data_IF_077102750572
#
_entry.id   IF_077102750572
#
_cell.length_a   1.000
_cell.length_b   1.000
_cell.length_c   1.000
_cell.angle_alpha   90.00
_cell.angle_beta   90.00
_cell.angle_gamma   90.00
#
_symmetry.space_group_name_H-M   'P 1'
#
loop_
_entity.id
_entity.type
_entity.pdbx_description
1 polymer ?
#
# COMPACT_ATOMS: atom_id res chain seq x y z
N UNK A 1 7.06 22.00 -51.46
CA UNK A 1 8.04 22.45 -50.07
C UNK A 1 7.30 22.33 -49.05
N UNK A 2 6.86 20.70 -48.38
CA UNK A 2 6.30 20.67 -47.15
C UNK A 2 7.27 20.82 -45.73
N UNK A 3 6.52 21.62 -44.71
CA UNK A 3 6.97 21.93 -43.61
C UNK A 3 6.52 20.61 -43.03
N UNK A 4 7.14 19.85 -42.33
CA UNK A 4 6.96 18.57 -41.43
C UNK A 4 6.93 19.73 -40.06
N UNK A 5 5.87 19.58 -39.04
CA UNK A 5 5.99 20.16 -37.20
C UNK A 5 6.84 19.12 -36.83
N UNK A 6 7.66 19.06 -36.11
CA UNK A 6 7.77 18.72 -35.12
C UNK A 6 7.32 18.03 -33.81
N UNK A 7 6.97 16.67 -34.00
CA UNK A 7 5.59 16.31 -33.40
C UNK A 7 6.37 16.22 -31.87
N UNK A 8 6.42 17.02 -30.98
CA UNK A 8 7.53 16.90 -29.79
C UNK A 8 6.96 15.86 -28.31
N UNK A 9 7.82 15.18 -28.59
CA UNK A 9 7.75 14.03 -27.66
C UNK A 9 8.01 14.27 -26.37
N UNK A 10 7.22 14.82 -25.44
CA UNK A 10 7.17 14.78 -24.29
C UNK A 10 8.03 13.50 -23.57
N UNK A 11 9.08 13.83 -22.80
CA UNK A 11 9.74 12.99 -21.94
C UNK A 11 8.77 12.16 -21.11
N UNK A 12 8.37 10.93 -20.99
CA UNK A 12 7.87 9.98 -19.93
C UNK A 12 8.17 10.85 -18.69
N UNK A 13 9.53 10.55 -18.09
CA UNK A 13 10.14 11.42 -16.75
C UNK A 13 9.32 12.92 -16.57
N UNK A 14 9.23 13.81 -17.54
CA UNK A 14 8.38 15.00 -17.44
C UNK A 14 6.91 15.33 -16.74
N UNK A 15 6.31 13.97 -17.12
CA UNK A 15 5.23 13.82 -16.22
C UNK A 15 5.18 13.41 -14.50
N UNK A 16 6.07 12.19 -14.54
CA UNK A 16 6.44 11.85 -13.18
C UNK A 16 6.54 13.40 -12.35
N UNK A 17 7.61 14.14 -12.90
CA UNK A 17 7.74 15.49 -12.12
C UNK A 17 7.17 16.59 -11.89
N UNK A 18 6.37 16.34 -13.18
CA UNK A 18 4.58 17.19 -13.02
C UNK A 18 3.94 16.84 -11.67
N UNK A 19 3.75 15.21 -11.53
CA UNK A 19 2.97 14.63 -10.61
C UNK A 19 3.99 15.11 -9.27
N UNK A 20 5.05 14.72 -9.01
CA UNK A 20 5.65 15.09 -7.81
C UNK A 20 5.76 16.79 -7.24
N UNK A 21 5.41 17.41 -8.28
CA UNK A 21 5.39 18.87 -8.00
C UNK A 21 3.56 19.27 -7.75
N UNK A 22 2.77 18.68 -8.38
CA UNK A 22 1.19 18.42 -7.48
C UNK A 22 1.57 18.04 -6.11
N UNK A 23 2.36 16.81 -5.83
CA UNK A 23 1.73 15.92 -4.70
C UNK A 23 2.85 17.15 -3.27
N UNK A 24 3.52 17.93 -3.57
CA UNK A 24 4.51 19.24 -2.64
C UNK A 24 3.64 19.68 -2.29
N UNK A 25 2.36 20.15 -3.32
CA UNK A 25 1.34 21.31 -2.95
C UNK A 25 0.24 21.12 -2.24
N UNK A 26 0.01 19.83 -2.11
CA UNK A 26 -1.12 18.69 -1.65
C UNK A 26 -1.09 18.71 0.46
N UNK A 27 0.82 18.57 0.73
CA UNK A 27 1.31 18.54 1.77
C UNK A 27 0.83 19.18 2.76
N UNK A 28 0.49 20.85 2.41
CA UNK A 28 0.51 21.86 3.22
C UNK A 28 -1.21 22.29 3.74
N UNK A 29 -2.18 21.85 3.46
CA UNK A 29 -3.25 21.92 4.21
C UNK A 29 -4.07 20.52 5.10
N UNK A 30 -3.24 20.20 6.14
CA UNK A 30 -3.16 19.35 6.84
C UNK A 30 -4.27 19.39 7.98
N UNK A 31 -5.23 20.14 7.55
CA UNK A 31 -6.56 20.28 9.05
C UNK A 31 -7.91 19.10 8.62
N UNK A 32 -7.77 18.41 9.09
CA UNK A 32 -9.32 17.13 9.14
C UNK A 32 -9.49 16.86 10.37
N UNK A 33 -10.72 18.31 10.81
CA UNK A 33 -10.95 18.79 12.18
C UNK A 33 -12.52 17.52 12.32
N UNK A 34 -12.48 16.29 12.75
CA UNK A 34 -13.63 15.12 12.85
C UNK A 34 -14.49 15.78 14.26
N UNK A 35 -15.46 16.67 13.74
CA UNK A 35 -16.38 17.08 14.71
C UNK A 35 -17.67 16.02 13.50
N UNK A 36 -18.01 15.19 14.80
CA UNK A 36 -19.51 14.23 14.45
C UNK A 36 -21.00 14.71 15.45
N UNK A 37 -21.77 15.19 14.56
CA UNK A 37 -23.29 14.96 15.03
C UNK A 37 -24.08 14.54 14.72
N UNK A 38 -25.46 14.42 15.43
CA UNK A 38 -26.34 13.37 14.97
C UNK A 38 -27.21 13.83 13.68
N UNK A 39 -27.94 12.57 13.88
CA UNK A 39 -29.81 12.57 13.45
C UNK A 39 -30.19 11.17 12.64
N UNK A 40 -30.70 9.83 13.42
CA UNK A 40 -31.83 9.46 13.63
C UNK A 40 -32.96 9.95 12.89
N UNK A 41 -33.73 9.02 12.33
CA UNK A 41 -34.35 7.43 12.99
C UNK A 41 -34.69 6.36 11.63
N UNK A 42 -35.46 5.37 11.64
CA UNK A 42 -36.12 4.36 12.48
C UNK A 42 -35.77 2.96 11.90
N UNK A 43 -35.99 2.07 12.80
CA UNK A 43 -36.78 1.47 13.71
C UNK A 43 -38.52 0.99 12.88
N UNK A 44 -38.09 -0.63 13.61
CA UNK A 44 -39.10 -1.72 13.71
C UNK A 44 -38.57 -2.74 14.24
N UNK A 45 -37.93 -3.14 15.13
CA UNK A 45 -39.25 -3.78 16.10
C UNK A 45 -40.00 -4.97 15.67
N UNK A 46 -39.88 -6.30 16.60
CA UNK A 46 -40.02 -6.65 17.70
C UNK A 46 -38.69 -7.59 17.74
N UNK A 47 -38.44 -8.13 19.54
CA UNK A 47 -38.45 -7.30 20.44
C UNK A 47 -37.07 -7.93 21.44
N UNK A 48 -37.01 -8.35 22.77
CA UNK A 48 -38.01 -8.20 24.06
C UNK A 48 -37.15 -7.13 25.55
N UNK A 49 -37.84 -7.50 26.48
CA UNK A 49 -37.44 -6.84 27.86
C UNK A 49 -35.93 -7.35 28.26
N UNK A 50 -34.64 -6.11 28.56
CA UNK A 50 -34.48 -5.42 30.02
C UNK A 50 -33.92 -6.65 30.91
N UNK A 51 -33.27 -6.11 31.22
CA UNK A 51 -32.12 -4.81 31.66
C UNK A 51 -31.02 -5.02 32.04
N UNK A 52 -29.81 -4.54 31.21
CA UNK A 52 -28.06 -4.72 31.78
C UNK A 52 -27.23 -4.15 30.28
N UNK A 53 -27.52 -3.13 30.16
CA UNK A 53 -26.98 -2.81 28.48
C UNK A 53 -25.24 -2.19 28.87
N UNK A 54 -24.70 -3.09 29.18
CA UNK A 54 -23.12 -3.14 28.46
C UNK A 54 -23.02 -2.92 27.16
N UNK A 55 -22.50 -1.19 26.94
CA UNK A 55 -21.74 -0.96 25.51
C UNK A 55 -21.23 -2.14 25.11
N UNK A 56 -21.88 -2.73 23.78
CA UNK A 56 -20.64 -4.34 23.30
C UNK A 56 -20.16 -3.11 22.18
N UNK A 57 -19.05 -3.04 22.69
CA UNK A 57 -17.88 -2.75 21.63
C UNK A 57 -17.74 -2.83 20.35
N UNK A 58 -17.84 -2.42 19.58
CA UNK A 58 -17.53 -2.57 18.27
C UNK A 58 -16.03 -2.08 18.57
N UNK A 59 -15.15 -3.34 18.51
CA UNK A 59 -13.87 -2.94 18.53
C UNK A 59 -13.34 -2.72 17.34
N UNK A 60 -13.46 -1.25 16.55
CA UNK A 60 -12.48 -1.02 15.16
C UNK A 60 -11.33 -1.25 15.81
N UNK A 61 -10.69 -2.52 15.40
CA UNK A 61 -9.30 -3.79 15.55
C UNK A 61 -8.29 -2.55 15.97
N UNK A 62 -7.91 -2.41 16.79
CA UNK A 62 -6.69 -1.68 17.35
C UNK A 62 -5.27 -2.10 16.43
N UNK A 63 -5.54 -2.70 14.98
CA UNK A 63 -4.64 -3.35 14.53
C UNK A 63 -3.86 -2.25 13.83
N UNK A 64 -2.32 -2.53 13.39
CA UNK A 64 -1.74 -1.97 12.33
C UNK A 64 -2.41 -1.07 11.06
N UNK A 65 -2.95 -2.63 10.39
CA UNK A 65 -3.77 -2.26 9.65
C UNK A 65 -4.86 -1.03 9.60
N UNK A 66 -5.59 -1.05 10.58
CA UNK A 66 -6.74 0.13 10.99
C UNK A 66 -5.85 1.42 11.02
N UNK A 67 -5.08 0.95 11.47
CA UNK A 67 -4.43 2.56 11.98
C UNK A 67 -3.47 3.49 10.62
N UNK A 68 -3.59 2.36 9.61
CA UNK A 68 -2.80 2.83 8.41
C UNK A 68 -4.15 3.20 7.46
N UNK A 69 -5.72 3.05 7.75
CA UNK A 69 -6.08 3.40 6.80
C UNK A 69 -6.77 2.05 6.14
N UNK A 70 -6.58 0.57 6.76
CA UNK A 70 -6.77 -0.51 5.67
C UNK A 70 -6.25 -1.05 4.65
N UNK A 71 -6.32 -1.88 3.86
CA UNK A 71 -6.25 -1.92 2.31
C UNK A 71 -5.87 -0.66 1.63
N UNK A 72 -6.85 0.15 1.73
CA UNK A 72 -7.38 1.15 0.26
C UNK A 72 -5.75 2.55 1.38
N UNK A 73 -6.10 2.58 2.10
CA UNK A 73 -4.97 3.75 3.00
C UNK A 73 -3.17 2.92 2.47
N UNK A 74 -3.29 1.85 2.86
CA UNK A 74 -1.68 1.09 2.72
C UNK A 74 -1.86 1.28 1.08
N UNK A 75 -2.46 0.86 0.40
CA UNK A 75 -2.66 1.18 -1.42
C UNK A 75 -1.51 2.42 -1.61
N UNK A 76 -2.72 3.24 -0.99
CA UNK A 76 -2.54 4.70 -0.96
C UNK A 76 -1.13 5.27 -0.77
N UNK A 77 -0.58 4.97 0.57
CA UNK A 77 0.87 5.04 0.82
C UNK A 77 1.83 4.02 -0.56
N UNK A 78 1.47 2.90 -1.01
CA UNK A 78 2.53 2.59 -1.78
C UNK A 78 2.36 2.82 -3.30
N UNK A 79 1.28 3.60 -3.53
CA UNK A 79 1.29 4.62 -4.73
C UNK A 79 1.73 5.72 -4.86
N UNK A 80 1.46 6.83 -3.94
CA UNK A 80 2.09 8.06 -3.51
C UNK A 80 3.14 8.21 -2.98
N UNK A 81 4.00 7.13 -2.44
CA UNK A 81 5.26 7.37 -1.74
C UNK A 81 6.09 5.93 -2.21
N UNK A 82 5.53 5.17 -1.61
CA UNK A 82 6.51 3.88 -1.73
C UNK A 82 7.11 3.40 -3.43
N UNK A 83 6.34 3.40 -4.00
CA UNK A 83 6.69 2.81 -5.93
C UNK A 83 7.12 3.95 -6.15
N UNK A 84 6.99 5.16 -5.99
CA UNK A 84 7.13 5.92 -7.06
C UNK A 84 9.27 6.13 -6.29
N UNK A 85 9.72 5.81 -4.94
CA UNK A 85 11.09 5.81 -4.47
C UNK A 85 11.38 4.44 -5.02
N UNK A 86 10.89 3.41 -4.52
CA UNK A 86 11.49 1.70 -5.14
C UNK A 86 11.93 2.07 -6.92
N UNK A 87 11.16 2.45 -7.46
CA UNK A 87 11.41 2.61 -9.18
C UNK A 87 12.39 3.40 -9.06
N UNK A 88 12.87 4.73 -8.15
CA UNK A 88 13.75 5.67 -8.56
C UNK A 88 15.10 5.11 -7.70
N UNK A 89 15.09 4.05 -7.31
CA UNK A 89 16.48 3.02 -7.08
C UNK A 89 16.59 2.12 -8.62
N UNK A 90 17.99 2.37 -8.79
CA UNK A 90 18.70 1.49 -9.79
C UNK A 90 18.89 0.28 -9.67
N UNK A 91 18.93 0.20 -8.50
CA UNK A 91 19.09 -1.79 -8.51
C UNK A 91 17.86 -2.50 -7.94
N UNK A 92 17.02 -1.81 -6.93
CA UNK A 92 15.71 -2.46 -6.80
C UNK A 92 14.81 -2.53 -8.50
N UNK A 93 14.67 -1.41 -9.26
CA UNK A 93 14.24 -1.29 -9.99
C UNK A 93 14.51 -2.20 -11.53
N UNK A 94 15.88 -2.68 -11.11
CA UNK A 94 15.99 -3.52 -12.28
C UNK A 94 15.45 -4.63 -11.64
N UNK A 95 14.81 -5.30 -10.99
CA UNK A 95 13.93 -6.34 -10.76
C UNK A 95 12.44 -6.26 -11.26
N UNK A 96 11.99 -5.02 -11.65
CA UNK A 96 10.83 -4.70 -12.44
C UNK A 96 10.82 -5.09 -14.00
N UNK A 97 12.21 -4.80 -14.53
CA UNK A 97 12.01 -5.77 -15.90
C UNK A 97 10.91 -6.84 -16.28
N UNK A 98 11.07 -6.69 -17.45
CA UNK A 98 10.19 -7.87 -18.05
C UNK A 98 9.13 -8.97 -17.14
N UNK A 99 8.24 -7.81 -16.28
CA UNK A 99 7.11 -8.59 -15.66
C UNK A 99 5.92 -8.71 -16.80
N UNK A 100 5.31 -9.94 -16.04
CA UNK A 100 3.67 -9.94 -17.02
C UNK A 100 2.83 -8.78 -16.20
N UNK A 101 2.81 -9.02 -14.72
CA UNK A 101 1.53 -8.17 -13.84
C UNK A 101 2.33 -6.67 -13.96
N UNK A 102 1.42 -5.94 -13.98
CA UNK A 102 1.91 -4.19 -13.75
C UNK A 102 1.99 -3.85 -12.43
N UNK A 103 3.01 -2.79 -12.47
CA UNK A 103 3.63 -1.98 -10.73
C UNK A 103 2.13 -1.90 -9.79
N UNK A 104 0.98 -1.51 -10.72
CA UNK A 104 -0.13 -1.60 -9.88
C UNK A 104 -0.85 -2.74 -9.31
N UNK A 105 -0.67 -3.86 -10.08
CA UNK A 105 -1.29 -4.95 -9.47
C UNK A 105 -0.44 -5.23 -8.77
N UNK A 106 0.76 -5.41 -8.60
CA UNK A 106 2.12 -5.68 -7.84
C UNK A 106 1.51 -4.96 -6.40
N UNK A 107 0.98 -3.29 -6.16
CA UNK A 107 1.32 -2.59 -5.28
C UNK A 107 -0.28 -3.07 -4.94
N UNK A 108 -1.29 -3.62 -5.51
CA UNK A 108 -2.61 -4.07 -4.60
C UNK A 108 -2.83 -5.24 -4.23
N UNK A 109 -1.75 -6.20 -4.60
CA UNK A 109 -1.01 -7.45 -3.97
C UNK A 109 -0.82 -7.57 -2.91
N UNK A 110 0.22 -6.30 -2.86
CA UNK A 110 1.26 -6.19 -1.43
C UNK A 110 0.25 -5.56 -0.37
N UNK A 111 -0.42 -4.62 -0.85
CA UNK A 111 -1.63 -3.55 0.00
C UNK A 111 -2.11 -4.98 1.16
N UNK A 112 -2.84 -5.88 -0.28
CA UNK A 112 -3.88 -7.22 0.49
C UNK A 112 -2.99 -7.86 1.26
N UNK A 113 -1.66 -8.27 1.00
CA UNK A 113 -1.35 -9.28 1.73
C UNK A 113 -0.26 -7.97 3.38
N UNK A 114 -0.02 -7.02 3.41
CA UNK A 114 0.27 -6.09 3.86
C UNK A 114 -1.42 -5.58 5.27
N UNK A 115 -2.26 -5.34 4.62
CA UNK A 115 -3.57 -5.14 5.15
C UNK A 115 -3.66 -6.65 5.97
N UNK A 116 -3.93 -8.31 5.34
CA UNK A 116 -4.07 -9.11 6.58
C UNK A 116 -2.89 -9.24 7.52
N UNK A 117 -1.52 -9.20 7.41
CA UNK A 117 -0.21 -9.79 8.13
C UNK A 117 -0.33 -8.44 9.22
N UNK A 118 -1.33 -7.22 9.03
CA UNK A 118 -0.95 -6.35 10.02
C UNK A 118 -2.19 -6.12 10.55
N UNK A 119 -3.41 -7.37 10.86
CA UNK A 119 -4.70 -6.98 11.60
C UNK A 119 -5.82 -6.65 10.50
N UNK A 120 -5.69 -6.26 9.36
CA UNK A 120 -6.79 -5.91 8.77
C UNK A 120 -7.95 -7.43 8.65
N UNK A 121 -8.73 -7.02 6.88
CA UNK A 121 -9.97 -7.60 6.41
C UNK A 121 -9.37 -7.92 5.11
N UNK A 122 -8.72 -7.74 4.36
CA UNK A 122 -8.15 -8.20 3.13
C UNK A 122 -7.25 -9.96 3.29
N UNK A 123 -7.82 -10.82 2.34
CA UNK A 123 -7.46 -11.99 1.82
C UNK A 123 -5.70 -12.04 1.67
N UNK A 124 -4.85 -12.73 2.38
CA UNK A 124 -3.62 -12.74 1.92
C UNK A 124 -3.31 -13.11 1.21
N UNK A 125 -3.85 -14.18 0.41
CA UNK A 125 -4.10 -15.15 -1.08
C UNK A 125 -5.29 -14.75 -1.82
N UNK A 126 -5.37 -15.54 -2.89
CA UNK A 126 -6.29 -15.73 -3.76
C UNK A 126 -7.17 -15.14 -4.27
N UNK A 127 -7.09 -13.60 -4.32
CA UNK A 127 -7.83 -12.70 -5.02
C UNK A 127 -7.32 -12.66 -6.38
N UNK A 128 -8.18 -12.31 -7.41
CA UNK A 128 -8.12 -12.14 -8.80
C UNK A 128 -8.52 -10.19 -8.67
N UNK A 129 -7.72 -9.56 -9.18
CA UNK A 129 -7.59 -8.31 -9.41
C UNK A 129 -8.37 -8.16 -10.84
N UNK A 130 -8.98 -7.03 -11.13
CA UNK A 130 -9.86 -6.92 -12.34
C UNK A 130 -8.91 -6.76 -13.52
N UNK A 131 -7.65 -6.58 -13.36
CA UNK A 131 -6.87 -6.78 -14.66
C UNK A 131 -7.06 -8.35 -14.86
N UNK A 132 -7.77 -9.62 -14.33
CA UNK A 132 -7.60 -10.83 -14.29
C UNK A 132 -6.22 -11.17 -13.65
N UNK A 133 -5.15 -10.33 -12.68
CA UNK A 133 -4.07 -11.04 -12.57
C UNK A 133 -4.59 -11.37 -10.81
N UNK A 134 -3.79 -12.60 -10.63
CA UNK A 134 -4.21 -13.38 -9.26
C UNK A 134 -2.88 -13.44 -8.09
N UNK A 135 -3.28 -12.16 -7.09
CA UNK A 135 -2.58 -12.42 -5.88
C UNK A 135 -2.09 -14.06 -5.36
N UNK A 136 -0.61 -13.98 -4.90
CA UNK A 136 -0.25 -15.10 -4.70
C UNK A 136 0.45 -15.24 -3.40
N UNK A 137 -0.03 -16.27 -2.11
CA UNK A 137 0.90 -15.71 -1.41
C UNK A 137 2.31 -16.51 -0.79
N UNK A 138 2.46 -17.50 -1.79
CA UNK A 138 3.55 -18.15 -2.13
C UNK A 138 5.07 -17.43 -2.64
N UNK A 139 5.48 -16.18 -1.32
CA UNK A 139 6.71 -15.51 -1.88
C UNK A 139 7.70 -16.43 -2.25
N UNK A 140 8.31 -17.63 -1.91
CA UNK A 140 9.23 -18.71 -2.31
C UNK A 140 9.00 -19.29 -4.13
N UNK A 141 7.70 -19.10 -4.12
CA UNK A 141 7.24 -19.33 -5.91
C UNK A 141 7.00 -17.98 -6.71
N UNK A 142 7.13 -16.80 -5.97
CA UNK A 142 6.73 -15.53 -7.17
C UNK A 142 8.28 -14.83 -7.03
N UNK A 143 9.47 -15.44 -6.69
CA UNK A 143 10.59 -14.75 -6.27
C UNK A 143 11.86 -15.87 -7.04
N UNK A 144 11.17 -16.98 -7.46
CA UNK A 144 12.22 -18.18 -8.03
C UNK A 144 12.53 -17.86 -9.11
N UNK A 145 14.09 -18.22 -9.01
CA UNK A 145 14.92 -17.42 -10.34
C UNK A 145 15.22 -15.89 -10.26
N UNK A 146 14.67 -15.27 -9.53
CA UNK A 146 14.90 -13.48 -9.79
C UNK A 146 16.38 -13.37 -9.19
N UNK A 147 16.64 -14.28 -8.40
CA UNK A 147 18.38 -14.25 -7.85
C UNK A 147 18.36 -12.84 -6.42
N UNK A 148 17.33 -12.30 -6.21
CA UNK A 148 17.71 -11.30 -5.24
C UNK A 148 18.21 -11.29 -4.06
N UNK A 149 19.21 -10.18 -4.11
CA UNK A 149 20.53 -10.41 -3.37
C UNK A 149 19.71 -9.95 -1.86
N UNK A 150 20.18 -10.48 -0.59
CA UNK A 150 19.83 -10.30 0.90
C UNK A 150 19.73 -8.90 1.20
N UNK A 151 21.19 -8.12 0.91
CA UNK A 151 20.73 -6.83 0.79
C UNK A 151 19.86 -6.06 0.07
N UNK A 152 19.22 -6.53 -1.11
CA UNK A 152 18.72 -5.69 -1.51
C UNK A 152 17.19 -5.76 -1.30
N UNK A 153 16.76 -6.90 -0.11
CA UNK A 153 15.86 -6.83 0.44
C UNK A 153 15.86 -5.83 2.08
N UNK A 154 16.69 -5.69 2.43
CA UNK A 154 16.88 -4.62 3.63
C UNK A 154 16.94 -3.32 3.00
N UNK A 155 17.51 -3.13 1.41
CA UNK A 155 17.18 -1.81 1.17
C UNK A 155 16.28 -1.46 0.61
N UNK A 156 15.27 -2.27 -0.16
CA UNK A 156 13.60 -2.10 -0.11
C UNK A 156 12.87 -2.08 1.29
N UNK A 157 13.11 -2.52 2.63
CA UNK A 157 12.71 -2.11 3.67
C UNK A 157 12.69 -0.84 4.19
N UNK A 158 13.96 -0.64 3.83
CA UNK A 158 14.57 0.75 4.49
C UNK A 158 13.81 2.01 3.54
N UNK A 159 13.94 1.58 2.27
CA UNK A 159 13.24 2.76 1.32
C UNK A 159 11.89 2.92 1.91
N UNK A 160 10.87 1.66 2.23
CA UNK A 160 9.14 1.76 2.77
C UNK A 160 9.14 2.25 4.18
N UNK A 161 10.39 2.28 4.55
CA UNK A 161 10.25 3.03 6.11
C UNK A 161 10.96 4.21 6.07
N UNK A 162 11.77 4.97 5.59
CA UNK A 162 11.97 5.96 5.06
C UNK A 162 10.65 6.77 4.19
N UNK A 163 10.37 6.60 3.33
CA UNK A 163 9.06 6.62 2.81
C UNK A 163 7.86 6.98 3.92
N UNK A 164 7.77 5.99 4.99
CA UNK A 164 6.15 5.52 5.72
C UNK A 164 6.30 6.83 6.88
N UNK A 165 8.12 7.39 6.57
CA UNK A 165 8.52 8.16 7.77
C UNK A 165 7.69 9.77 7.07
N UNK A 166 8.40 9.90 5.74
CA UNK A 166 7.50 10.75 5.36
C UNK A 166 6.32 11.24 4.84
N UNK A 167 5.49 10.15 5.07
CA UNK A 167 4.01 9.31 4.73
C UNK A 167 3.54 10.59 6.48
N UNK A 168 3.79 10.00 7.31
CA UNK A 168 3.84 11.02 8.91
C UNK A 168 3.03 9.09 9.33
N UNK A 169 3.45 8.37 9.15
CA UNK A 169 3.10 7.37 9.78
C UNK A 169 3.77 6.49 10.98
N UNK A 170 3.31 6.32 12.22
CA UNK A 170 3.67 6.11 13.61
C UNK A 170 4.83 5.49 13.48
N UNK A 171 6.14 5.51 14.09
CA UNK A 171 7.34 4.91 14.85
C UNK A 171 7.12 3.56 14.83
N UNK A 172 6.20 3.15 15.69
CA UNK A 172 5.46 1.79 16.19
C UNK A 172 5.03 1.24 14.57
N UNK A 173 4.19 1.56 14.03
CA UNK A 173 3.56 1.04 13.01
C UNK A 173 4.36 1.03 11.41
N UNK A 174 5.66 1.88 11.53
CA UNK A 174 6.28 1.52 10.66
C UNK A 174 7.33 0.16 11.26
N UNK A 175 7.33 0.52 12.30
CA UNK A 175 8.66 -0.66 12.94
C UNK A 175 7.35 -2.18 12.98
N UNK A 176 6.26 -2.76 12.85
CA UNK A 176 5.51 -3.26 12.47
C UNK A 176 5.17 -3.86 11.22
N UNK A 177 5.21 -2.57 9.89
CA UNK A 177 5.34 -3.20 8.24
C UNK A 177 6.52 -3.60 8.09
N UNK A 178 7.70 -3.08 9.02
CA UNK A 178 9.35 -3.39 8.50
C UNK A 178 9.19 -5.29 8.85
N UNK A 179 8.63 -5.59 10.33
CA UNK A 179 8.38 -6.75 10.71
C UNK A 179 7.62 -8.05 10.07
N UNK A 180 6.91 -7.51 9.13
CA UNK A 180 5.94 -8.29 8.31
C UNK A 180 6.40 -8.46 6.96
N UNK A 181 7.58 -7.49 6.50
CA UNK A 181 8.29 -7.66 5.42
C UNK A 181 9.37 -8.28 5.88
N UNK A 182 10.11 -8.42 6.78
CA UNK A 182 11.09 -9.17 7.34
C UNK A 182 10.68 -10.61 7.88
N UNK A 183 9.76 -10.93 8.27
CA UNK A 183 8.86 -12.58 8.05
C UNK A 183 8.85 -13.24 7.01
N UNK A 184 8.49 -11.98 5.73
CA UNK A 184 8.75 -12.86 4.31
C UNK A 184 10.17 -13.16 4.00
N UNK A 185 11.27 -12.22 3.99
CA UNK A 185 12.72 -12.31 3.50
C UNK A 185 13.06 -13.96 3.32
N UNK A 186 12.88 -14.54 3.68
CA UNK A 186 13.19 -16.12 3.50
C UNK A 186 12.53 -17.07 2.76
N UNK A 187 11.56 -16.08 1.89
CA UNK A 187 11.17 -16.63 0.72
C UNK A 187 11.04 -15.59 -0.45
N UNK A 188 11.73 -14.47 -0.04
CA UNK A 188 11.84 -13.25 -1.15
C UNK A 188 13.81 -13.44 -2.18
N UNK A 189 14.55 -14.08 -0.62
CA UNK A 189 15.84 -13.76 -1.22
C UNK A 189 16.51 -15.05 -1.84
N UNK A 190 17.31 -14.81 -2.66
CA UNK A 190 18.62 -15.95 -3.41
C UNK A 190 18.68 -17.66 -1.85
N UNK A 191 18.75 -18.57 -2.53
CA UNK A 191 19.20 -19.35 -1.57
C UNK A 191 20.59 -19.94 -1.88
#
# INVERSE_FOLDING_TARGET
>A
MILISPKEHTPEWLKYLAIALICALVAVDGIGSVMADQVKTSAQQTNTSDSADEPRLVIHSDSVASRLGGYYGILAFLHNYAVPALLSDSEIASFFGNLTETPADIAQCLAMMLDHDLGGSSRHDGTVLDTGHKCRGSMPKIHKGRNIPDKTITKFIQIIGEQAELAGVSPADIKAVAKVLEQNRAGVRNK
#
